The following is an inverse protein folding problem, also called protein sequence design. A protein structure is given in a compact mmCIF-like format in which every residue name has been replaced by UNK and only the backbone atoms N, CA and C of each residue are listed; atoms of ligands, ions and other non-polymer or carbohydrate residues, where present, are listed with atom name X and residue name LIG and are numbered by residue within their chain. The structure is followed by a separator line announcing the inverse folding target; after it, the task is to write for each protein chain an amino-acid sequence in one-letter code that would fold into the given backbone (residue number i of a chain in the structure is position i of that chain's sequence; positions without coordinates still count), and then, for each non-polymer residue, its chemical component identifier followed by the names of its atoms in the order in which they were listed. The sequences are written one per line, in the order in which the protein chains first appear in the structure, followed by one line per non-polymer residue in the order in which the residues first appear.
data_IF_753825003793
#
_entry.id   IF_753825003793
#
_cell.length_a   1.000
_cell.length_b   1.000
_cell.length_c   1.000
_cell.angle_alpha   90.00
_cell.angle_beta   90.00
_cell.angle_gamma   90.00
#
_symmetry.space_group_name_H-M   'P 1'
#
loop_
_entity.id
_entity.type
_entity.pdbx_description
1 polymer ?
#
# COMPACT_ATOMS: atom_id res chain seq x y z
N UNK A 1 10.65 13.45 6.20
CA UNK A 1 10.54 14.71 7.06
C UNK A 1 9.97 15.67 5.83
N UNK A 2 8.71 16.01 6.18
CA UNK A 2 8.16 16.94 5.29
C UNK A 2 8.81 18.50 5.20
N UNK A 3 9.75 18.33 4.42
CA UNK A 3 10.84 19.77 4.82
C UNK A 3 10.05 21.20 3.54
N UNK A 4 9.90 20.21 2.29
CA UNK A 4 9.33 21.55 1.53
C UNK A 4 7.77 22.40 1.61
N UNK A 5 7.60 21.29 2.77
CA UNK A 5 5.63 21.81 3.09
C UNK A 5 5.03 21.78 2.33
N UNK A 6 4.88 20.77 1.53
CA UNK A 6 3.82 19.82 0.93
C UNK A 6 2.66 19.76 1.19
N UNK A 7 1.38 19.83 0.64
CA UNK A 7 0.46 19.43 1.30
C UNK A 7 0.39 17.43 1.83
N UNK A 8 -0.27 17.14 2.89
CA UNK A 8 -0.41 16.23 3.38
C UNK A 8 -1.84 15.37 2.92
N UNK A 9 -1.14 14.03 2.93
CA UNK A 9 -1.98 13.11 2.01
C UNK A 9 -2.09 11.72 3.44
N UNK A 10 -2.73 11.83 4.40
CA UNK A 10 -3.27 10.55 5.20
C UNK A 10 -3.64 9.80 4.64
N UNK A 11 -3.25 8.46 4.99
CA UNK A 11 -4.10 7.18 3.80
C UNK A 11 -4.26 5.83 4.95
N UNK A 12 -4.93 5.40 5.49
CA UNK A 12 -5.32 4.55 6.83
C UNK A 12 -5.20 3.17 5.94
N UNK A 13 -5.25 2.07 6.59
CA UNK A 13 -5.29 0.80 5.69
C UNK A 13 -4.74 0.70 4.45
N UNK A 14 -3.40 1.76 4.35
CA UNK A 14 -2.94 1.58 2.78
C UNK A 14 -2.35 0.10 2.23
N UNK A 15 -2.08 -0.73 3.29
CA UNK A 15 -1.30 -2.30 2.95
C UNK A 15 -2.54 -3.13 3.12
N UNK A 16 -3.82 -3.01 2.99
CA UNK A 16 -4.37 -3.92 3.28
C UNK A 16 -5.20 -5.22 2.72
N UNK A 17 -4.35 -5.08 1.57
CA UNK A 17 -4.49 -6.03 -0.05
C UNK A 17 -3.41 -6.49 -0.19
N UNK A 18 -2.05 -6.17 -0.01
CA UNK A 18 -0.70 -7.05 0.19
C UNK A 18 -0.05 -7.12 1.28
N UNK A 19 0.63 -8.07 1.29
CA UNK A 19 2.07 -8.40 1.86
C UNK A 19 1.61 -9.67 3.14
N UNK A 20 2.50 -10.19 3.20
CA UNK A 20 3.03 -11.75 3.87
C UNK A 20 1.80 -12.22 4.18
N UNK A 21 0.80 -11.55 5.45
CA UNK A 21 -0.53 -11.72 6.12
C UNK A 21 -1.73 -11.08 5.43
N UNK A 22 -1.33 -10.15 4.57
CA UNK A 22 -2.66 -9.30 4.18
C UNK A 22 -3.93 -10.24 3.97
N UNK A 23 -4.86 -10.00 4.92
CA UNK A 23 -6.16 -10.82 4.99
C UNK A 23 -6.98 -11.19 3.90
N UNK A 24 -6.52 -10.24 2.76
CA UNK A 24 -7.09 -10.57 1.30
C UNK A 24 -6.05 -11.34 0.33
N UNK A 25 -4.91 -11.16 0.60
CA UNK A 25 -4.54 -12.40 0.02
C UNK A 25 -4.30 -13.79 0.50
N UNK A 26 -5.42 -13.83 1.60
CA UNK A 26 -5.12 -15.30 1.85
C UNK A 26 -6.88 -15.53 1.56
N UNK A 27 -7.58 -14.48 1.23
CA UNK A 27 -8.75 -14.79 0.83
C UNK A 27 -9.63 -14.80 -0.73
N UNK A 28 -8.62 -14.62 -1.73
CA UNK A 28 -8.52 -15.23 -2.57
C UNK A 28 -9.13 -16.98 -3.01
N UNK A 29 -10.00 -17.34 -2.65
CA UNK A 29 -10.30 -18.93 -2.06
C UNK A 29 -9.47 -19.66 -1.38
N UNK A 30 -8.63 -18.97 -0.49
CA UNK A 30 -8.13 -19.87 0.92
C UNK A 30 -7.24 -20.15 0.48
N UNK A 31 -6.35 -19.43 -0.58
CA UNK A 31 -4.48 -20.49 -0.97
C UNK A 31 -4.04 -19.34 -0.81
N UNK A 32 -2.59 -18.99 -0.49
CA UNK A 32 -1.81 -17.99 -1.21
C UNK A 32 -1.67 -17.83 -2.06
N UNK A 33 -1.91 -16.51 -3.24
CA UNK A 33 -1.71 -16.22 -4.53
C UNK A 33 -0.25 -16.29 -4.66
N UNK A 34 0.66 -16.94 -5.19
CA UNK A 34 2.13 -16.28 -5.61
C UNK A 34 2.07 -15.60 -6.65
N UNK A 35 2.52 -13.94 -6.64
CA UNK A 35 2.33 -12.68 -7.26
C UNK A 35 3.41 -11.86 -7.43
N UNK A 36 4.35 -13.31 -7.73
CA UNK A 36 5.99 -12.36 -7.46
C UNK A 36 6.50 -11.60 -9.39
N UNK A 37 5.69 -12.13 -9.96
CA UNK A 37 5.79 -11.57 -11.43
C UNK A 37 4.52 -10.38 -11.87
N UNK A 38 3.75 -9.98 -10.80
CA UNK A 38 2.64 -8.96 -10.77
C UNK A 38 3.48 -7.82 -10.86
N UNK A 39 2.89 -6.69 -11.80
CA UNK A 39 4.27 -5.31 -10.94
C UNK A 39 3.70 -4.87 -9.64
N UNK A 40 4.53 -4.25 -9.19
CA UNK A 40 4.12 -3.61 -7.99
C UNK A 40 2.84 -2.73 -8.07
N UNK A 41 2.16 -1.75 -8.83
CA UNK A 41 1.52 -0.88 -8.77
C UNK A 41 -0.18 -1.69 -9.04
N UNK A 42 -0.03 -3.11 -9.50
CA UNK A 42 -1.07 -3.94 -9.75
C UNK A 42 -1.28 -4.48 -8.47
N UNK A 43 -0.13 -4.80 -7.92
CA UNK A 43 -0.66 -5.52 -6.19
C UNK A 43 -0.74 -4.71 -4.94
N UNK A 44 -1.26 -3.52 -5.25
CA UNK A 44 -2.17 -2.63 -4.57
C UNK A 44 -3.66 -2.76 -4.12
N UNK A 45 -4.19 -2.74 -2.80
CA UNK A 45 -5.79 -2.28 -2.85
C UNK A 45 -5.87 -0.92 -3.05
N UNK A 46 -7.11 -0.17 -2.97
CA UNK A 46 -8.12 0.41 -2.85
C UNK A 46 -7.03 1.52 -2.58
N UNK A 47 -6.66 1.69 -1.06
CA UNK A 47 -5.59 2.08 -0.74
C UNK A 47 -4.05 2.49 -0.73
N UNK A 48 -3.85 1.53 -1.28
CA UNK A 48 -2.20 1.61 -1.96
C UNK A 48 -2.39 2.32 -2.99
N UNK A 49 -3.34 2.03 -3.82
CA UNK A 49 -3.47 3.08 -5.19
C UNK A 49 -3.83 4.11 -5.32
N UNK A 50 -4.33 4.68 -3.97
CA UNK A 50 -4.72 6.13 -3.75
C UNK A 50 -3.50 6.73 -2.85
N UNK A 51 -2.91 6.32 -2.39
CA UNK A 51 -1.37 6.39 -1.75
C UNK A 51 -0.51 6.81 -2.86
N UNK A 52 -0.66 6.04 -3.95
CA UNK A 52 0.55 5.81 -5.27
C UNK A 52 -0.24 7.80 -6.06
N UNK A 53 -1.30 7.60 -5.98
CA UNK A 53 -2.00 8.76 -7.12
C UNK A 53 -1.51 10.09 -6.50
N UNK A 54 -1.33 9.93 -4.74
CA UNK A 54 -1.34 11.13 -4.23
C UNK A 54 0.82 11.85 -3.71
N UNK A 55 0.91 10.76 -3.95
CA UNK A 55 2.60 10.59 -4.34
C UNK A 55 2.49 11.35 -5.68
N UNK A 56 2.18 10.57 -6.31
CA UNK A 56 2.57 11.58 -8.18
C UNK A 56 1.88 12.87 -8.31
N UNK A 57 1.19 12.88 -7.38
CA UNK A 57 0.36 14.62 -7.57
C UNK A 57 0.98 15.49 -6.65
N UNK A 58 2.19 14.91 -6.47
CA UNK A 58 3.22 15.90 -5.40
C UNK A 58 3.05 15.90 -3.71
N UNK A 59 2.05 14.89 -3.08
CA UNK A 59 1.51 15.14 -1.99
C UNK A 59 2.67 14.72 -0.99
N UNK A 60 2.91 15.26 0.09
CA UNK A 60 3.88 14.14 1.21
C UNK A 60 2.49 13.27 1.58
N UNK A 61 3.01 11.98 1.02
CA UNK A 61 2.26 10.72 1.56
C UNK A 61 2.68 10.30 2.88
N UNK A 62 1.55 9.69 3.87
CA UNK A 62 1.72 9.04 5.07
C UNK A 62 0.84 8.02 5.26
N UNK A 63 1.61 6.82 4.86
CA UNK A 63 1.03 5.59 5.23
C UNK A 63 1.02 4.75 6.79
N UNK A 64 -0.32 4.27 6.77
CA UNK A 64 -0.43 3.32 8.35
C UNK A 64 -1.23 2.05 8.10
N UNK A 65 -0.03 0.93 8.58
CA UNK A 65 0.10 -0.29 8.35
C UNK A 65 -0.07 -0.91 9.90
N UNK A 66 -1.07 -2.07 10.02
CA UNK A 66 -0.84 -3.02 10.98
C UNK A 66 0.36 -4.13 11.26
N UNK A 67 0.82 -3.91 10.05
CA UNK A 67 2.00 -5.32 9.83
C UNK A 67 2.71 -4.33 9.37
N UNK A 68 4.23 -4.10 10.17
CA UNK A 68 5.18 -3.59 9.54
C UNK A 68 6.12 -4.18 8.02
N UNK A 69 5.84 -5.28 8.17
CA UNK A 69 6.54 -6.01 6.46
C UNK A 69 5.98 -5.48 5.28
N UNK A 70 4.41 -5.08 5.68
CA UNK A 70 3.78 -4.41 5.54
C UNK A 70 3.70 -3.34 4.93
N UNK A 71 5.07 -2.77 4.44
CA UNK A 71 5.29 -0.97 4.29
C UNK A 71 6.80 -1.22 3.44
N UNK A 72 7.46 -2.28 3.35
CA UNK A 72 8.85 -2.40 3.03
C UNK A 72 8.83 -1.73 1.73
N UNK A 73 7.66 -1.83 0.69
CA UNK A 73 7.59 -1.98 -0.97
C UNK A 73 6.89 -0.22 -0.88
N UNK A 74 6.69 0.37 0.30
CA UNK A 74 5.90 1.47 0.18
C UNK A 74 6.84 2.85 0.14
#
# INVERSE_FOLDING_TARGET
MNSTHKPVAVVIGATSKWQSDGRNTKLAHGQELDDSDLPVGVRWGVGGAIAQKFAQEGFFVVLTTRTTSNAHYA
#
